data_IF_444158277799
#
_entry.id   IF_444158277799
#
_cell.length_a   1.000
_cell.length_b   1.000
_cell.length_c   1.000
_cell.angle_alpha   90.00
_cell.angle_beta   90.00
_cell.angle_gamma   90.00
#
_symmetry.space_group_name_H-M   'P 1'
#
loop_
_entity.id
_entity.type
_entity.pdbx_description
1 polymer ?
#
# COMPACT_ATOMS: atom_id res chain seq x y z
N UNK A 1 -28.28 31.03 20.67
CA UNK A 1 -28.58 29.80 20.03
C UNK A 1 -27.65 28.52 20.87
N UNK A 2 -28.16 27.84 21.00
CA UNK A 2 -27.99 26.63 21.80
C UNK A 2 -27.78 25.58 20.43
N UNK A 3 -26.37 24.87 20.12
CA UNK A 3 -26.45 24.65 19.11
C UNK A 3 -26.72 22.49 19.32
N UNK A 4 -27.35 22.64 18.88
CA UNK A 4 -28.15 21.42 18.98
C UNK A 4 -27.14 20.39 19.05
N UNK A 5 -27.21 19.33 19.86
CA UNK A 5 -26.46 18.42 19.92
C UNK A 5 -26.37 17.57 18.18
N UNK A 6 -24.63 17.34 18.26
CA UNK A 6 -24.45 16.88 16.89
C UNK A 6 -24.25 15.59 16.79
N UNK A 7 -25.10 14.28 16.17
CA UNK A 7 -24.87 12.87 15.99
C UNK A 7 -23.64 13.00 15.42
N UNK A 8 -22.33 12.09 15.72
CA UNK A 8 -21.13 12.02 14.64
C UNK A 8 -21.39 10.35 15.04
N UNK A 9 -21.01 9.61 13.79
CA UNK A 9 -21.11 8.09 12.87
C UNK A 9 -19.28 8.32 11.93
N UNK A 10 -18.21 7.74 13.08
CA UNK A 10 -17.39 7.53 11.77
C UNK A 10 -17.14 6.58 11.22
N UNK A 11 -16.44 6.65 9.71
CA UNK A 11 -16.74 5.96 8.93
C UNK A 11 -14.72 5.82 8.32
N UNK A 12 -14.91 4.70 7.87
CA UNK A 12 -13.57 4.72 7.13
C UNK A 12 -13.09 5.64 6.32
N UNK A 13 -11.37 5.79 5.92
CA UNK A 13 -10.76 6.85 5.93
C UNK A 13 -10.62 8.07 6.32
N UNK A 14 -10.82 8.10 7.94
CA UNK A 14 -10.47 9.04 8.40
C UNK A 14 -12.05 10.28 8.25
N UNK A 15 -13.11 9.91 7.90
CA UNK A 15 -14.55 10.24 7.37
C UNK A 15 -15.34 10.26 8.71
N UNK A 16 -15.92 11.41 9.36
CA UNK A 16 -17.14 11.49 10.24
C UNK A 16 -17.64 12.51 9.37
N UNK A 17 -18.86 11.19 9.29
CA UNK A 17 -20.87 11.77 8.96
C UNK A 17 -21.15 12.33 10.40
N UNK A 18 -21.54 13.55 10.67
CA UNK A 18 -21.91 14.63 11.58
C UNK A 18 -23.96 15.16 11.07
N UNK A 19 -24.43 15.11 12.07
CA UNK A 19 -25.59 15.21 11.31
C UNK A 19 -26.85 16.07 12.14
N UNK A 20 -26.97 17.30 11.99
CA UNK A 20 -28.59 17.53 12.77
C UNK A 20 -30.20 16.85 12.06
N UNK A 21 -30.87 18.31 13.00
CA UNK A 21 -32.32 17.68 11.98
C UNK A 21 -32.24 18.68 10.50
N UNK A 22 -31.50 19.83 10.41
CA UNK A 22 -31.16 20.41 9.42
C UNK A 22 -29.84 19.70 8.55
N UNK A 23 -29.24 19.84 8.91
CA UNK A 23 -27.30 19.74 8.23
C UNK A 23 -26.97 18.67 8.45
N UNK A 24 -26.67 18.07 7.28
CA UNK A 24 -25.81 16.80 7.24
C UNK A 24 -24.61 16.87 6.51
N UNK A 25 -23.28 16.39 7.00
CA UNK A 25 -22.06 16.34 6.73
C UNK A 25 -21.20 15.87 6.90
N UNK A 26 -20.14 15.45 5.84
CA UNK A 26 -19.82 14.41 5.50
C UNK A 26 -17.95 14.96 5.62
N UNK A 27 -17.23 14.69 6.78
CA UNK A 27 -15.62 15.45 7.41
C UNK A 27 -15.16 14.48 6.61
N UNK A 28 -13.99 14.80 6.48
CA UNK A 28 -11.95 14.70 6.60
C UNK A 28 -11.97 15.03 7.58
N UNK A 29 -11.47 14.21 8.84
CA UNK A 29 -10.58 14.38 9.68
C UNK A 29 -8.80 13.91 8.88
N UNK A 30 -8.91 13.93 7.95
CA UNK A 30 -7.60 13.01 7.50
C UNK A 30 -6.19 14.70 7.75
N UNK A 31 -7.02 15.76 7.32
CA UNK A 31 -6.22 17.12 7.34
C UNK A 31 -5.92 17.37 8.42
N UNK A 32 -5.05 18.10 8.89
CA UNK A 32 -4.71 18.74 10.31
C UNK A 32 -5.73 20.03 10.54
N UNK A 33 -6.83 20.27 9.70
CA UNK A 33 -7.94 21.15 10.11
C UNK A 33 -9.36 20.39 8.87
N UNK A 34 -10.00 19.65 9.98
CA UNK A 34 -11.34 19.25 9.44
C UNK A 34 -12.18 19.59 8.42
N UNK A 35 -12.32 19.12 7.34
CA UNK A 35 -12.56 19.81 6.01
C UNK A 35 -13.97 19.07 5.56
N UNK A 36 -15.54 19.67 5.55
CA UNK A 36 -16.42 19.25 5.10
C UNK A 36 -16.11 19.07 3.64
N UNK A 37 -16.33 17.86 3.25
CA UNK A 37 -16.26 17.40 2.10
C UNK A 37 -17.95 17.40 1.08
N UNK A 38 -18.73 17.04 2.16
CA UNK A 38 -20.03 17.44 1.34
C UNK A 38 -20.63 17.84 2.21
N UNK A 39 -21.39 19.03 2.00
CA UNK A 39 -22.78 19.70 3.27
C UNK A 39 -24.01 19.48 2.02
N UNK A 40 -25.24 18.73 2.89
CA UNK A 40 -26.56 18.23 2.62
C UNK A 40 -27.23 19.24 3.46
N UNK A 41 -28.02 20.09 2.84
CA UNK A 41 -29.24 20.67 3.33
C UNK A 41 -30.74 20.84 2.55
N UNK A 42 -31.90 21.25 3.01
CA UNK A 42 -32.87 20.82 2.82
C UNK A 42 -33.00 21.53 1.27
N UNK A 43 -32.62 22.33 0.63
CA UNK A 43 -31.91 23.02 -0.95
C UNK A 43 -31.65 22.21 -1.89
N UNK A 44 -30.49 21.06 -1.34
CA UNK A 44 -29.74 20.35 -2.02
C UNK A 44 -28.57 20.03 -0.91
N UNK A 45 -27.34 19.57 -1.75
CA UNK A 45 -25.90 19.22 -1.18
C UNK A 45 -24.91 20.05 -2.12
N UNK A 46 -24.31 20.79 -1.06
CA UNK A 46 -22.51 21.15 -1.62
C UNK A 46 -21.46 20.44 -1.27
N UNK A 47 -20.98 19.90 -2.36
CA UNK A 47 -19.63 19.14 -2.42
C UNK A 47 -18.54 20.20 -2.83
N UNK A 48 -17.45 19.49 -2.09
CA UNK A 48 -16.14 20.19 -1.94
C UNK A 48 -15.59 19.77 -3.47
N UNK A 49 -14.82 20.88 -4.13
CA UNK A 49 -13.98 20.28 -5.62
C UNK A 49 -13.22 18.81 -5.85
N UNK A 50 -12.66 18.95 -4.13
CA UNK A 50 -11.78 17.10 -4.37
C UNK A 50 -12.59 16.01 -4.58
N UNK A 51 -13.86 16.53 -3.73
CA UNK A 51 -15.03 15.17 -4.00
C UNK A 51 -15.55 15.37 -5.27
N UNK A 52 -15.45 16.21 -5.71
CA UNK A 52 -16.71 16.38 -6.97
C UNK A 52 -15.53 15.62 -8.03
N UNK A 53 -14.26 16.28 -8.05
CA UNK A 53 -12.92 15.31 -8.93
C UNK A 53 -12.98 13.53 -8.49
N UNK A 54 -12.81 13.26 -7.26
CA UNK A 54 -12.61 12.20 -6.34
C UNK A 54 -14.11 10.88 -7.31
N UNK A 55 -15.28 11.41 -7.19
CA UNK A 55 -16.45 10.95 -7.76
C UNK A 55 -16.73 11.30 -8.90
N UNK A 56 -16.41 11.75 -9.73
CA UNK A 56 -16.20 12.15 -10.98
C UNK A 56 -17.96 12.99 -11.31
N UNK A 57 -18.07 13.85 -10.74
CA UNK A 57 -19.34 14.43 -10.29
C UNK A 57 -19.58 15.47 -11.26
N UNK A 58 -20.58 15.60 -11.75
CA UNK A 58 -20.97 16.60 -12.87
C UNK A 58 -21.11 18.02 -12.29
N UNK A 59 -21.16 18.46 -11.26
CA UNK A 59 -21.35 20.05 -10.50
C UNK A 59 -20.68 19.44 -9.06
N UNK A 60 -20.56 20.73 -8.84
CA UNK A 60 -20.22 20.78 -7.18
C UNK A 60 -21.25 21.24 -6.57
N UNK A 61 -22.54 21.16 -7.00
CA UNK A 61 -23.96 21.37 -5.98
C UNK A 61 -24.81 20.38 -6.64
N UNK A 62 -25.88 19.61 -5.92
CA UNK A 62 -27.02 18.94 -6.64
C UNK A 62 -28.04 19.34 -5.95
N UNK A 63 -29.25 19.42 -6.82
CA UNK A 63 -30.35 20.07 -6.22
C UNK A 63 -30.87 18.73 -6.05
N UNK A 64 -31.70 18.16 -5.10
CA UNK A 64 -32.56 17.34 -4.37
C UNK A 64 -33.32 16.43 -6.00
N UNK A 65 -33.48 17.07 -6.96
CA UNK A 65 -34.05 16.33 -8.06
C UNK A 65 -33.19 15.39 -8.73
N UNK A 66 -31.96 16.13 -8.49
CA UNK A 66 -30.69 14.25 -9.34
C UNK A 66 -30.54 13.78 -8.44
N UNK A 67 -30.92 13.14 -7.10
CA UNK A 67 -30.84 12.32 -6.07
C UNK A 67 -32.37 11.54 -6.49
N UNK A 68 -31.99 10.28 -7.08
CA UNK A 68 -32.86 9.52 -6.98
C UNK A 68 -33.37 8.58 -5.61
N UNK A 69 -32.03 8.48 -4.83
CA UNK A 69 -32.68 7.91 -3.57
C UNK A 69 -31.00 7.55 -2.41
N UNK A 70 -30.79 7.46 -1.38
CA UNK A 70 -29.89 7.34 -0.25
C UNK A 70 -29.56 5.66 -0.09
N UNK A 71 -28.78 4.61 -0.65
CA UNK A 71 -28.60 3.30 -0.42
C UNK A 71 -27.94 3.19 0.90
N UNK A 72 -27.58 2.44 1.62
CA UNK A 72 -26.90 1.66 2.25
C UNK A 72 -27.02 0.17 2.32
N UNK A 73 -25.74 0.06 1.72
CA UNK A 73 -26.07 -1.56 1.19
C UNK A 73 -24.73 -2.15 1.70
N UNK A 74 -24.38 -3.55 1.54
CA UNK A 74 -23.79 -4.39 1.95
C UNK A 74 -22.21 -4.92 0.32
N UNK A 75 -21.41 -4.74 0.16
CA UNK A 75 -20.53 -5.32 -0.57
C UNK A 75 -19.99 -5.91 -0.38
N UNK A 76 -19.99 -7.01 -0.98
CA UNK A 76 -19.47 -8.91 -1.10
C UNK A 76 -18.06 -8.80 -1.58
N UNK A 77 -17.79 -7.70 -2.42
CA UNK A 77 -16.47 -7.58 -3.39
C UNK A 77 -15.37 -7.41 -1.86
N UNK A 78 -15.47 -5.93 -1.30
CA UNK A 78 -15.02 -5.38 -0.48
C UNK A 78 -15.24 -5.78 0.85
N UNK A 79 -16.35 -6.55 1.41
CA UNK A 79 -16.86 -6.92 2.94
C UNK A 79 -16.79 -6.31 3.37
N UNK A 80 -17.55 -4.52 2.67
CA UNK A 80 -17.42 -3.67 3.76
C UNK A 80 -19.35 -2.80 3.17
N UNK A 81 -19.71 -2.50 4.06
CA UNK A 81 -20.70 -1.34 3.75
C UNK A 81 -20.74 -0.47 3.32
N UNK A 82 -21.64 0.04 2.98
CA UNK A 82 -21.10 1.37 1.98
C UNK A 82 -22.72 2.36 1.77
N UNK A 83 -22.68 3.78 2.35
CA UNK A 83 -23.56 4.68 2.23
C UNK A 83 -23.09 5.45 0.94
N UNK A 84 -24.22 5.60 0.12
CA UNK A 84 -23.76 6.34 -1.14
C UNK A 84 -25.51 6.75 -1.96
N UNK A 85 -25.13 7.60 -2.71
CA UNK A 85 -26.67 8.43 -3.43
C UNK A 85 -26.22 7.60 -4.30
N UNK A 86 -27.73 7.53 -5.35
CA UNK A 86 -28.02 7.31 -6.82
C UNK A 86 -28.30 8.26 -7.50
N UNK A 87 -27.67 8.48 -8.35
CA UNK A 87 -27.92 9.98 -9.30
C UNK A 87 -28.29 9.55 -10.37
N UNK A 88 -29.24 10.94 -10.86
CA UNK A 88 -29.94 11.12 -12.21
C UNK A 88 -28.93 11.92 -13.10
N UNK A 89 -28.64 11.17 -14.41
CA UNK A 89 -28.52 11.91 -15.05
C UNK A 89 -29.35 13.16 -15.45
N UNK A 90 -28.65 14.50 -15.20
CA UNK A 90 -29.85 15.95 -15.69
C UNK A 90 -30.28 15.84 -17.19
N UNK A 91 -29.57 15.77 -17.95
CA UNK A 91 -30.44 15.35 -19.07
C UNK A 91 -31.38 13.95 -19.59
N UNK A 92 -31.58 13.20 -18.63
CA UNK A 92 -32.81 12.34 -18.58
C UNK A 92 -33.79 12.66 -19.07
N UNK A 93 -34.53 12.77 -19.49
CA UNK A 93 -36.41 12.89 -20.03
C UNK A 93 -37.18 11.84 -19.55
N UNK A 94 -36.51 10.17 -19.65
CA UNK A 94 -37.26 9.32 -18.76
C UNK A 94 -36.39 8.66 -17.52
N UNK A 95 -36.78 8.12 -16.81
CA UNK A 95 -36.05 7.04 -15.92
C UNK A 95 -35.34 5.92 -16.11
N UNK A 96 -34.35 5.95 -16.65
CA UNK A 96 -33.87 4.94 -17.42
C UNK A 96 -33.33 4.30 -16.53
N UNK A 97 -33.33 2.77 -15.59
CA UNK A 97 -32.36 2.52 -14.79
C UNK A 97 -31.38 2.61 -15.04
N UNK A 98 -30.58 2.59 -16.66
CA UNK A 98 -29.31 1.64 -16.95
C UNK A 98 -28.38 2.99 -17.30
N UNK A 99 -28.79 4.13 -16.77
CA UNK A 99 -27.90 5.39 -16.74
C UNK A 99 -27.50 6.13 -15.31
N UNK A 100 -27.96 5.18 -13.98
CA UNK A 100 -28.00 5.92 -12.60
C UNK A 100 -26.30 5.65 -11.99
N UNK A 101 -26.05 6.65 -11.89
CA UNK A 101 -24.61 6.94 -11.39
C UNK A 101 -24.28 6.44 -9.99
N UNK A 102 -23.72 5.75 -9.52
CA UNK A 102 -23.51 5.56 -8.02
C UNK A 102 -22.49 6.38 -7.74
N UNK A 103 -22.93 7.09 -6.53
CA UNK A 103 -21.75 8.13 -5.96
C UNK A 103 -21.68 8.21 -4.45
N UNK A 104 -20.63 7.41 -4.04
CA UNK A 104 -20.07 6.15 -2.54
C UNK A 104 -20.09 7.46 -1.73
N UNK A 105 -20.20 7.54 -0.43
CA UNK A 105 -19.78 8.93 0.40
C UNK A 105 -19.17 8.19 1.58
N UNK A 106 -19.65 7.28 2.22
CA UNK A 106 -18.65 7.10 3.10
C UNK A 106 -18.62 5.22 3.10
N UNK A 107 -18.09 4.50 3.85
CA UNK A 107 -17.46 2.75 3.59
C UNK A 107 -17.07 2.54 5.53
N UNK A 108 -17.30 1.39 5.65
CA UNK A 108 -17.20 0.80 6.66
C UNK A 108 -16.99 -0.70 6.80
N UNK A 109 -15.81 -1.28 6.76
CA UNK A 109 -15.23 -2.52 6.96
C UNK A 109 -15.94 -3.18 7.99
N UNK A 110 -16.19 -4.88 7.49
CA UNK A 110 -16.68 -6.02 8.52
C UNK A 110 -15.89 -5.73 9.62
N UNK A 111 -14.71 -5.66 9.84
CA UNK A 111 -14.03 -6.40 11.03
C UNK A 111 -14.24 -5.52 12.18
N UNK A 112 -14.99 -4.03 12.22
CA UNK A 112 -15.28 -3.40 13.09
C UNK A 112 -16.46 -3.14 13.23
N UNK A 113 -17.83 -3.51 12.86
CA UNK A 113 -18.65 -3.54 12.05
C UNK A 113 -20.27 -3.39 13.32
N UNK A 114 -19.48 -4.76 14.66
CA UNK A 114 -20.94 -5.06 15.40
C UNK A 114 -21.93 -4.28 16.23
N UNK A 115 -21.53 -3.35 16.60
CA UNK A 115 -22.00 -2.16 16.89
C UNK A 115 -22.39 -0.73 15.70
N UNK A 116 -21.47 -0.50 14.71
CA UNK A 116 -21.69 0.34 13.83
C UNK A 116 -22.99 0.85 12.98
N UNK A 117 -23.09 -0.48 12.19
CA UNK A 117 -24.49 -0.57 11.47
C UNK A 117 -25.40 0.48 11.43
N UNK A 118 -26.33 0.53 13.02
CA UNK A 118 -27.19 1.41 13.49
C UNK A 118 -26.52 2.75 13.14
N UNK A 119 -25.65 3.01 13.71
CA UNK A 119 -24.88 4.27 13.16
C UNK A 119 -25.11 5.24 12.14
N UNK A 120 -24.72 4.09 10.86
CA UNK A 120 -24.49 4.19 9.55
C UNK A 120 -25.69 4.10 8.93
N UNK A 121 -26.77 3.31 9.38
CA UNK A 121 -28.30 3.25 9.10
C UNK A 121 -28.88 4.39 9.15
N UNK A 122 -28.95 5.44 10.56
CA UNK A 122 -29.27 6.55 11.22
C UNK A 122 -29.25 7.57 10.41
N UNK A 123 -27.30 7.41 10.13
CA UNK A 123 -27.01 8.76 9.58
C UNK A 123 -27.48 8.88 8.01
N UNK A 124 -27.42 7.11 7.18
CA UNK A 124 -28.39 7.52 5.98
C UNK A 124 -29.95 7.70 5.72
N UNK A 125 -30.68 7.36 6.99
CA UNK A 125 -31.81 7.74 7.19
C UNK A 125 -31.76 9.33 7.84
N UNK A 126 -31.24 10.04 7.83
CA UNK A 126 -31.36 11.42 8.40
C UNK A 126 -30.83 12.28 7.02
N UNK A 127 -29.82 11.89 6.20
CA UNK A 127 -30.08 12.58 5.11
C UNK A 127 -30.90 12.51 3.94
N UNK A 128 -31.13 11.18 4.33
CA UNK A 128 -32.79 10.80 3.19
C UNK A 128 -33.69 11.50 3.68
N UNK A 129 -34.14 11.91 4.79
CA UNK A 129 -35.31 12.21 5.41
C UNK A 129 -34.86 14.38 5.08
N UNK A 130 -33.57 14.63 5.09
CA UNK A 130 -33.20 16.07 4.88
C UNK A 130 -33.25 16.80 3.53
N UNK A 131 -33.25 15.44 2.48
CA UNK A 131 -33.11 15.95 1.10
C UNK A 131 -34.75 15.65 0.56
N UNK A 132 -35.79 14.79 1.24
CA UNK A 132 -36.64 14.10 1.15
C UNK A 132 -36.32 13.31 -0.26
N UNK A 133 -35.94 12.45 0.26
CA UNK A 133 -35.62 11.03 -0.54
C UNK A 133 -35.81 9.81 0.00
N UNK A 134 -36.02 8.77 -0.79
CA UNK A 134 -36.72 7.41 -0.21
C UNK A 134 -34.91 7.08 0.19
N UNK A 135 -34.79 6.13 1.64
CA UNK A 135 -33.82 5.77 1.59
C UNK A 135 -33.75 4.10 1.71
N UNK A 136 -32.93 2.77 0.91
CA UNK A 136 -33.20 1.93 0.81
C UNK A 136 -31.62 1.03 1.61
N UNK A 137 -32.49 0.25 2.50
CA UNK A 137 -31.28 -0.52 3.26
C UNK A 137 -30.97 -1.98 2.60
N UNK A 138 -30.16 -2.45 2.41
CA UNK A 138 -29.45 -3.81 1.63
C UNK A 138 -29.17 -4.98 3.01
N UNK A 139 -29.07 -5.39 3.14
CA UNK A 139 -28.79 -6.70 3.69
C UNK A 139 -27.85 -7.39 3.23
N UNK A 140 -26.74 -7.46 4.04
CA UNK A 140 -25.78 -8.64 3.72
C UNK A 140 -26.08 -9.72 2.65
N UNK A 141 -27.15 -10.36 3.07
CA UNK A 141 -27.64 -11.38 2.86
C UNK A 141 -29.24 -11.46 1.70
N UNK A 142 -29.50 -10.29 1.26
CA UNK A 142 -29.66 -9.97 -0.01
C UNK A 142 -29.73 -10.76 -1.18
N UNK A 143 -29.52 -11.82 -1.92
CA UNK A 143 -28.80 -12.52 -3.22
C UNK A 143 -28.79 -10.85 -3.91
N UNK A 144 -28.06 -10.94 -4.31
CA UNK A 144 -27.43 -8.93 -4.89
C UNK A 144 -27.76 -10.14 -6.55
N UNK A 145 -28.47 -9.91 -7.69
CA UNK A 145 -29.17 -10.19 -8.79
C UNK A 145 -27.45 -10.76 -9.49
N UNK A 146 -26.12 -10.22 -9.39
CA UNK A 146 -25.20 -10.80 -10.07
C UNK A 146 -24.61 -12.23 -9.66
N UNK A 147 -24.92 -12.74 -8.29
CA UNK A 147 -25.26 -14.09 -7.86
C UNK A 147 -25.87 -15.39 -8.61
N UNK A 148 -26.91 -14.40 -8.65
CA UNK A 148 -27.91 -15.46 -9.94
C UNK A 148 -27.84 -15.46 -11.13
N UNK A 149 -26.89 -14.99 -11.79
CA UNK A 149 -26.52 -15.01 -13.12
C UNK A 149 -25.39 -15.90 -12.77
N UNK A 150 -24.10 -15.77 -11.95
CA UNK A 150 -22.93 -16.42 -12.48
C UNK A 150 -23.67 -17.76 -12.05
N UNK A 151 -24.21 -18.18 -11.67
CA UNK A 151 -24.70 -19.87 -11.15
C UNK A 151 -25.72 -20.22 -12.41
N UNK A 152 -26.19 -19.38 -12.98
CA UNK A 152 -26.88 -20.01 -14.06
C UNK A 152 -26.59 -20.54 -15.05
N UNK A 153 -25.45 -20.60 -15.37
CA UNK A 153 -24.69 -20.68 -16.78
C UNK A 153 -23.51 -22.20 -16.41
N UNK A 154 -24.25 -23.13 -15.54
CA UNK A 154 -23.40 -24.05 -15.24
C UNK A 154 -24.58 -25.37 -15.99
N UNK A 155 -24.47 -25.96 -17.67
CA UNK A 155 -25.10 -26.37 -17.66
C UNK A 155 -25.10 -28.29 -16.98
N UNK A 156 -26.29 -29.09 -16.74
CA UNK A 156 -26.03 -30.13 -16.13
C UNK A 156 -26.04 -30.97 -17.51
N UNK A 157 -24.52 -31.39 -17.62
CA UNK A 157 -24.69 -32.47 -18.02
C UNK A 157 -25.03 -33.52 -17.71
N UNK A 158 -26.19 -33.99 -18.20
CA UNK A 158 -27.09 -35.44 -17.92
C UNK A 158 -26.01 -36.76 -19.09
N UNK A 159 -24.97 -37.24 -18.10
CA UNK A 159 -24.63 -38.39 -19.14
C UNK A 159 -25.54 -38.89 -19.49
N UNK A 160 -25.69 -39.30 -20.43
CA UNK A 160 -26.38 -40.89 -21.21
C UNK A 160 -24.89 -41.23 -22.15
N UNK A 161 -25.31 -42.84 -22.22
CA UNK A 161 -23.96 -43.54 -22.70
C UNK A 161 -24.35 -43.70 -24.59
N UNK A 162 -22.90 -44.08 -24.52
CA UNK A 162 -22.61 -44.97 -25.40
C UNK A 162 -22.62 -44.92 -27.24
N UNK A 163 -21.63 -44.77 -27.90
CA UNK A 163 -21.69 -45.34 -29.19
C UNK A 163 -19.93 -45.32 -29.61
N UNK A 164 -19.42 -46.69 -29.96
CA UNK A 164 -18.41 -47.63 -30.69
C UNK A 164 -17.17 -46.73 -31.46
N UNK A 165 -16.22 -46.90 -32.20
CA UNK A 165 -15.11 -45.93 -32.41
C UNK A 165 -14.73 -46.56 -34.04
N UNK A 166 -13.90 -45.45 -34.56
CA UNK A 166 -12.53 -45.43 -35.96
C UNK A 166 -12.67 -45.23 -37.41
N UNK A 167 -12.26 -45.01 -38.04
CA UNK A 167 -10.66 -44.77 -37.85
C UNK A 167 -10.41 -43.63 -37.95
N UNK A 168 -8.23 -43.83 -37.19
CA UNK A 168 -7.73 -42.74 -38.08
C UNK A 168 -7.16 -42.25 -38.88
N UNK A 169 -6.76 -41.22 -39.50
CA UNK A 169 -5.60 -40.30 -40.10
C UNK A 169 -4.28 -39.62 -40.00
N UNK A 170 -3.38 -40.17 -39.69
CA UNK A 170 -1.95 -39.43 -39.15
C UNK A 170 -1.65 -38.40 -39.59
N UNK A 171 -0.66 -37.38 -39.02
CA UNK A 171 0.32 -36.80 -39.51
C UNK A 171 1.08 -36.39 -37.97
N UNK A 172 2.45 -37.05 -37.72
CA UNK A 172 3.61 -36.63 -37.85
C UNK A 172 3.92 -35.71 -36.73
N UNK A 173 4.92 -36.05 -35.70
CA UNK A 173 5.90 -36.31 -35.17
C UNK A 173 7.39 -34.77 -35.59
N UNK A 174 7.74 -34.64 -34.42
CA UNK A 174 9.17 -34.31 -34.14
C UNK A 174 9.57 -34.80 -32.89
N UNK A 175 10.49 -35.30 -32.85
CA UNK A 175 11.39 -36.32 -32.15
C UNK A 175 12.81 -35.76 -31.56
N UNK A 176 13.06 -35.27 -30.57
CA UNK A 176 14.37 -35.13 -29.90
C UNK A 176 14.89 -36.23 -29.10
N UNK A 177 15.94 -36.20 -29.00
CA UNK A 177 16.91 -38.36 -28.35
C UNK A 177 16.78 -38.09 -26.97
N UNK A 178 16.76 -38.59 -26.20
CA UNK A 178 17.23 -39.26 -24.92
C UNK A 178 18.36 -39.60 -25.04
N UNK A 179 19.48 -39.51 -24.11
CA UNK A 179 20.74 -40.81 -24.09
C UNK A 179 20.54 -41.61 -23.35
N UNK A 180 20.50 -42.62 -23.40
CA UNK A 180 20.99 -43.36 -22.88
C UNK A 180 22.32 -43.60 -21.93
N UNK A 181 22.33 -44.84 -20.49
CA UNK A 181 23.10 -44.71 -20.04
C UNK A 181 22.59 -45.83 -19.06
N UNK A 182 23.05 -46.90 -19.07
CA UNK A 182 22.77 -48.64 -18.70
C UNK A 182 23.86 -48.42 -17.65
N UNK A 183 23.35 -49.80 -16.30
CA UNK A 183 23.96 -50.64 -15.40
C UNK A 183 24.42 -49.91 -14.11
N UNK A 184 24.39 -50.37 -13.01
CA UNK A 184 24.17 -51.87 -12.96
C UNK A 184 23.72 -52.37 -11.39
N UNK A 185 23.06 -53.58 -10.96
CA UNK A 185 22.73 -54.18 -9.67
C UNK A 185 22.22 -54.22 -8.62
N UNK A 186 21.38 -55.12 -8.26
CA UNK A 186 20.56 -55.62 -7.11
C UNK A 186 21.54 -56.60 -6.23
N UNK A 187 21.56 -56.01 -4.96
CA UNK A 187 20.99 -57.69 -4.44
C UNK A 187 20.31 -57.57 -3.10
N UNK A 188 19.13 -58.72 -3.45
CA UNK A 188 18.07 -59.29 -2.47
C UNK A 188 18.98 -59.46 -1.41
N UNK A 189 18.34 -59.54 0.15
CA UNK A 189 18.73 -60.25 1.01
C UNK A 189 17.08 -60.75 1.44
N UNK A 190 16.86 -61.78 2.11
CA UNK A 190 15.77 -61.71 2.72
C UNK A 190 15.90 -62.16 4.10
N UNK A 191 15.25 -61.85 4.88
CA UNK A 191 15.02 -61.99 6.35
C UNK A 191 14.01 -62.92 6.88
N UNK A 192 13.54 -63.76 7.68
CA UNK A 192 12.22 -64.23 7.64
C UNK A 192 11.02 -63.48 8.81
N UNK A 193 10.00 -63.23 8.41
CA UNK A 193 9.16 -63.27 9.76
C UNK A 193 8.49 -64.45 10.75
N UNK A 194 8.82 -63.90 11.96
CA UNK A 194 7.97 -64.60 13.13
C UNK A 194 6.57 -64.26 13.23
N UNK A 195 5.75 -65.28 13.09
CA UNK A 195 4.46 -64.96 13.20
C UNK A 195 4.31 -64.45 14.91
N UNK A 196 3.51 -63.90 15.31
CA UNK A 196 2.67 -63.63 16.34
C UNK A 196 1.80 -62.59 17.05
N UNK A 197 0.82 -63.05 17.43
CA UNK A 197 -0.52 -62.17 17.72
C UNK A 197 -1.31 -61.30 17.13
N UNK A 198 -2.55 -61.59 16.89
CA UNK A 198 -3.58 -60.65 16.37
C UNK A 198 -3.84 -60.16 18.20
N UNK A 199 -3.80 -58.74 18.37
CA UNK A 199 -3.87 -57.94 19.41
C UNK A 199 -5.11 -56.89 18.68
N UNK A 200 -6.77 -57.54 19.32
CA UNK A 200 -7.96 -56.10 18.70
C UNK A 200 -7.47 -54.71 18.76
N UNK A 201 -7.50 -54.56 17.50
CA UNK A 201 -7.12 -52.93 17.91
C UNK A 201 -8.73 -52.29 17.59
N UNK A 202 -8.82 -51.88 18.74
CA UNK A 202 -9.73 -50.93 18.79
C UNK A 202 -9.77 -49.73 18.04
N UNK A 203 -10.60 -49.00 17.10
CA UNK A 203 -10.25 -47.98 16.41
C UNK A 203 -10.20 -46.95 17.53
N UNK A 204 -9.03 -46.51 17.54
CA UNK A 204 -8.48 -45.49 18.19
C UNK A 204 -8.81 -44.25 17.12
N UNK A 205 -10.11 -43.46 18.17
CA UNK A 205 -10.76 -42.01 17.51
C UNK A 205 -9.31 -41.03 17.20
N UNK A 206 -9.14 -40.42 16.08
CA UNK A 206 -7.70 -39.84 15.84
C UNK A 206 -7.74 -38.62 16.74
N UNK A 207 -6.95 -38.76 17.40
CA UNK A 207 -6.67 -37.82 19.17
C UNK A 207 -6.70 -36.29 18.16
N UNK A 208 -7.99 -35.43 18.33
CA UNK A 208 -7.60 -33.95 17.84
C UNK A 208 -7.41 -33.65 19.02
N UNK A 209 -5.53 -33.96 19.26
CA UNK A 209 -4.85 -33.04 20.12
C UNK A 209 -3.93 -32.28 19.31
N UNK A 210 -3.65 -31.35 19.85
CA UNK A 210 -2.41 -30.40 18.77
C UNK A 210 -2.95 -29.61 17.84
N UNK A 211 -4.03 -29.06 17.29
CA UNK A 211 -4.17 -27.94 16.85
C UNK A 211 -2.69 -26.72 17.21
N UNK A 212 -2.07 -26.47 16.39
CA UNK A 212 -1.34 -25.48 16.93
C UNK A 212 -1.63 -24.54 17.72
N UNK A 213 -0.61 -24.32 19.00
CA UNK A 213 -1.14 -22.68 19.82
C UNK A 213 -0.70 -22.15 18.66
N UNK A 214 -2.53 -21.31 18.37
CA UNK A 214 -1.82 -19.91 17.47
C UNK A 214 -1.23 -19.13 18.36
N UNK A 215 0.01 -18.86 18.02
CA UNK A 215 0.57 -17.51 19.05
C UNK A 215 -0.13 -16.52 18.89
N UNK A 216 -0.93 -16.19 19.52
CA UNK A 216 -1.57 -14.60 19.30
C UNK A 216 -0.33 -13.16 19.49
N UNK A 217 -0.68 -13.36 18.66
CA UNK A 217 0.62 -11.62 18.37
C UNK A 217 -0.41 -10.80 19.07
N UNK A 218 0.10 -9.84 19.33
CA UNK A 218 0.01 -8.59 20.11
C UNK A 218 -0.49 -7.92 18.62
N UNK A 219 -1.72 -7.48 18.49
CA UNK A 219 -2.38 -6.94 17.25
C UNK A 219 -1.79 -5.79 17.46
N UNK A 220 -0.57 -4.88 16.78
CA UNK A 220 0.06 -3.59 16.29
C UNK A 220 -1.01 -2.66 15.75
N UNK A 221 -1.06 -1.41 16.32
CA UNK A 221 -2.07 -0.33 15.89
C UNK A 221 -1.58 0.14 14.66
N UNK A 222 -2.22 0.60 13.78
CA UNK A 222 -1.30 1.42 12.46
C UNK A 222 -1.13 2.96 13.17
N UNK A 223 0.46 3.50 12.80
CA UNK A 223 0.76 4.57 13.21
C UNK A 223 0.23 6.02 12.13
N UNK A 224 -0.71 7.14 12.70
CA UNK A 224 -1.42 7.51 11.71
C UNK A 224 -0.05 8.81 11.24
N UNK A 225 -0.19 8.91 9.23
CA UNK A 225 0.19 10.34 9.39
C UNK A 225 0.26 11.44 9.85
N UNK A 226 1.36 12.16 9.49
CA UNK A 226 2.50 11.88 8.51
C UNK A 226 3.84 11.18 9.62
N UNK A 227 4.57 10.55 8.41
CA UNK A 227 6.02 9.30 9.07
C UNK A 227 6.83 10.45 8.85
N UNK A 228 7.91 10.52 9.79
CA UNK A 228 9.55 11.43 9.47
C UNK A 228 10.13 10.12 9.59
N UNK A 229 11.14 10.76 8.49
CA UNK A 229 12.34 9.74 8.42
C UNK A 229 13.74 10.64 8.71
N UNK A 230 15.06 10.48 8.29
CA UNK A 230 15.85 10.88 8.57
C UNK A 230 15.88 12.48 7.03
N UNK A 231 15.98 11.60 5.99
CA UNK A 231 15.91 12.48 4.71
C UNK A 231 14.38 12.71 3.77
N UNK A 232 13.17 11.62 4.36
CA UNK A 232 11.96 11.53 4.21
C UNK A 232 10.77 12.10 5.19
N UNK A 233 9.62 12.49 4.42
CA UNK A 233 8.46 12.30 5.07
C UNK A 233 7.34 11.86 3.96
N UNK A 234 6.10 10.90 5.12
CA UNK A 234 5.63 10.30 4.46
C UNK A 234 4.60 10.94 4.84
N UNK A 235 3.48 11.38 3.93
CA UNK A 235 2.32 12.24 4.55
C UNK A 235 1.18 12.16 3.32
N UNK A 236 0.49 12.35 3.74
CA UNK A 236 -1.06 12.93 2.99
C UNK A 236 -1.25 14.35 2.52
N UNK A 237 -1.46 13.83 0.85
CA UNK A 237 -1.82 15.47 0.25
C UNK A 237 -3.44 15.27 -0.28
N UNK A 238 -3.90 16.29 -0.65
CA UNK A 238 -5.04 16.03 -1.26
C UNK A 238 -5.94 15.06 -2.31
N UNK A 239 -4.56 14.20 -2.90
CA UNK A 239 -4.54 13.44 -4.11
C UNK A 239 -4.64 11.83 -3.50
N UNK A 240 -4.12 12.09 -2.71
CA UNK A 240 -3.43 10.70 -1.50
C UNK A 240 -2.64 10.61 -0.59
N UNK A 241 -1.10 9.90 -0.72
CA UNK A 241 -0.15 9.84 -0.13
C UNK A 241 1.37 10.06 -0.75
N UNK A 242 2.01 11.18 -0.21
CA UNK A 242 3.09 11.21 -0.64
C UNK A 242 4.54 10.88 -0.20
N UNK A 243 5.49 10.76 -0.93
CA UNK A 243 6.84 10.95 -0.16
C UNK A 243 7.64 11.89 -0.51
N UNK A 244 8.25 12.72 0.70
CA UNK A 244 8.26 14.32 -0.23
C UNK A 244 9.96 14.25 0.61
N UNK A 245 11.34 14.93 0.12
CA UNK A 245 12.16 14.93 1.01
C UNK A 245 11.94 16.19 1.95
N UNK A 246 12.67 16.02 2.92
CA UNK A 246 12.07 17.17 4.70
C UNK A 246 13.06 18.45 4.18
N UNK A 247 12.87 19.65 4.29
CA UNK A 247 13.35 20.55 4.22
C UNK A 247 14.86 20.90 5.32
N UNK A 248 14.79 19.92 6.32
CA UNK A 248 16.37 19.66 6.81
C UNK A 248 17.74 19.06 5.44
N UNK A 249 17.27 18.40 4.65
CA UNK A 249 17.76 17.72 3.74
C UNK A 249 18.05 18.74 2.58
N UNK A 250 17.48 19.77 2.91
CA UNK A 250 17.99 20.95 1.11
C UNK A 250 19.05 21.90 2.02
N UNK A 251 18.59 22.06 3.39
CA UNK A 251 19.74 22.70 4.00
C UNK A 251 21.14 22.39 4.20
N UNK A 252 20.96 20.81 4.69
CA UNK A 252 22.53 20.42 4.63
C UNK A 252 23.03 19.84 3.25
N UNK A 253 22.11 19.66 2.10
CA UNK A 253 22.67 19.93 0.83
C UNK A 253 23.55 21.12 0.39
N UNK A 254 22.08 21.72 0.38
CA UNK A 254 22.74 23.67 -0.06
C UNK A 254 24.08 24.27 0.75
N UNK A 255 23.90 23.93 2.00
CA UNK A 255 25.16 24.12 2.74
C UNK A 255 26.20 23.57 2.32
N UNK A 256 26.57 22.30 2.24
CA UNK A 256 27.27 21.37 1.48
C UNK A 256 28.04 21.92 0.01
N UNK A 257 26.95 22.19 -0.55
CA UNK A 257 26.84 22.65 -2.54
C UNK A 257 28.11 23.58 -1.86
N UNK A 258 27.83 25.14 -1.15
CA UNK A 258 28.07 26.04 -0.88
C UNK A 258 29.81 26.12 -0.31
N UNK A 259 29.75 25.20 0.46
CA UNK A 259 31.24 24.97 1.18
C UNK A 259 32.29 23.98 0.38
N UNK A 260 31.80 23.37 -0.27
CA UNK A 260 32.82 22.14 -1.68
C UNK A 260 32.74 23.48 -2.48
N UNK A 261 32.12 24.52 -3.17
CA UNK A 261 32.33 25.31 -4.00
C UNK A 261 33.29 26.34 -3.84
N UNK A 262 32.89 26.95 -2.18
CA UNK A 262 33.93 27.72 -1.58
C UNK A 262 35.34 27.16 -1.85
N UNK A 263 35.43 26.15 -1.05
CA UNK A 263 36.93 25.54 -1.35
C UNK A 263 37.76 24.92 -2.15
N UNK A 264 37.12 24.17 -3.53
CA UNK A 264 37.41 24.24 -5.21
C UNK A 264 37.92 25.64 -5.28
N UNK A 265 37.15 26.61 -5.33
CA UNK A 265 37.56 27.72 -5.71
C UNK A 265 38.91 27.98 -5.19
N UNK A 266 39.03 28.23 -3.47
CA UNK A 266 39.89 28.47 -3.09
C UNK A 266 41.66 27.50 -3.30
N UNK A 267 41.81 26.61 -3.28
CA UNK A 267 42.25 25.11 -3.85
C UNK A 267 42.61 25.23 -5.29
N UNK A 268 41.67 25.65 -6.42
CA UNK A 268 42.28 26.21 -7.76
C UNK A 268 43.20 27.12 -7.69
N UNK A 269 42.43 28.65 -6.95
CA UNK A 269 42.81 29.83 -6.85
C UNK A 269 44.63 29.23 -6.29
N UNK A 270 44.85 28.75 -5.15
CA UNK A 270 46.24 28.74 -4.81
C UNK A 270 46.97 27.94 -5.68
N UNK A 271 45.95 26.81 -6.11
CA UNK A 271 47.37 25.83 -7.04
C UNK A 271 47.52 26.51 -8.26
N UNK A 272 47.07 26.98 -8.68
CA UNK A 272 47.11 27.97 -10.03
C UNK A 272 48.40 29.69 -9.73
N UNK A 273 47.48 29.72 -8.62
CA UNK A 273 48.76 30.87 -8.58
C UNK A 273 50.29 30.82 -7.59
N UNK A 274 50.09 29.31 -6.89
CA UNK A 274 51.46 29.05 -6.78
C UNK A 274 52.54 28.97 -7.74
N UNK A 275 51.63 27.97 -9.13
CA UNK A 275 52.26 27.82 -10.24
C UNK A 275 52.80 28.98 -11.25
N UNK A 276 52.29 29.94 -10.79
CA UNK A 276 52.29 31.29 -12.08
C UNK A 276 52.21 32.61 -11.52
N UNK A 277 52.40 33.27 -9.88
CA UNK A 277 52.92 34.26 -9.71
C UNK A 277 54.25 34.37 -9.25
N UNK A 278 55.48 33.51 -9.59
CA UNK A 278 56.67 34.16 -9.34
C UNK A 278 56.71 34.47 -8.18
N UNK A 279 56.14 34.50 -7.12
CA UNK A 279 56.44 35.07 -5.82
C UNK A 279 57.68 34.08 -4.90
N UNK A 280 57.73 32.81 -5.29
CA UNK A 280 58.94 32.41 -4.35
C UNK A 280 58.71 30.63 -4.80
N UNK A 281 59.48 30.02 -5.03
CA UNK A 281 59.58 28.54 -5.52
C UNK A 281 59.01 27.79 -4.58
N UNK A 282 58.11 27.35 -4.77
CA UNK A 282 57.30 25.68 -3.57
C UNK A 282 58.48 24.98 -3.67
N UNK A 283 58.69 24.96 -2.44
CA UNK A 283 59.42 23.11 -1.85
C UNK A 283 58.79 22.39 -0.84
N UNK A 284 58.40 21.38 -1.25
CA UNK A 284 58.80 20.85 -2.84
C UNK A 284 57.44 21.00 -3.62
N UNK A 285 57.97 20.79 -5.27
CA UNK A 285 57.96 21.65 -6.15
C UNK A 285 56.49 21.19 -6.51
N UNK A 286 56.38 19.93 -6.00
CA UNK A 286 54.99 18.67 -6.01
C UNK A 286 53.75 19.48 -5.20
N UNK A 287 54.03 20.24 -4.36
CA UNK A 287 52.91 20.70 -3.28
C UNK A 287 51.26 21.62 -4.05
N UNK A 288 51.98 21.96 -5.19
CA UNK A 288 50.82 22.97 -5.54
C UNK A 288 49.74 22.05 -6.18
N UNK A 289 50.99 20.77 -7.32
CA UNK A 289 49.56 20.06 -8.04
C UNK A 289 48.65 19.03 -6.93
N UNK A 290 49.25 18.78 -5.44
CA UNK A 290 48.70 18.28 -4.51
C UNK A 290 46.97 19.12 -3.99
N UNK A 291 47.04 20.51 -4.15
CA UNK A 291 46.21 21.86 -3.88
C UNK A 291 45.65 21.26 -5.10
N UNK A 292 45.86 21.35 -6.54
CA UNK A 292 44.96 21.09 -7.29
C UNK A 292 44.11 19.25 -7.77
N UNK A 293 44.85 18.92 -7.25
CA UNK A 293 44.12 17.42 -7.15
C UNK A 293 43.05 17.67 -6.25
N UNK A 294 43.20 17.98 -5.20
CA UNK A 294 42.21 18.33 -3.33
C UNK A 294 41.22 19.27 -4.58
N UNK A 295 41.72 20.37 -5.40
CA UNK A 295 40.28 21.15 -5.73
C UNK A 295 39.39 20.00 -6.81
N UNK A 296 40.20 19.26 -7.75
CA UNK A 296 39.29 18.31 -8.74
C UNK A 296 37.98 17.13 -7.90
N UNK A 297 38.67 16.67 -6.27
CA UNK A 297 38.32 15.61 -5.53
C UNK A 297 36.79 16.16 -5.28
N UNK A 298 37.23 17.77 -4.67
CA UNK A 298 36.20 18.88 -3.96
C UNK A 298 34.80 19.10 -5.24
N UNK A 299 35.35 19.12 -6.50
CA UNK A 299 34.45 19.63 -7.33
C UNK A 299 33.68 18.38 -8.06
N UNK A 300 34.45 17.34 -8.14
CA UNK A 300 33.73 15.71 -8.26
C UNK A 300 32.61 15.28 -7.06
N UNK A 301 32.95 16.04 -6.20
CA UNK A 301 32.16 16.04 -4.56
C UNK A 301 30.90 17.13 -4.96
N UNK A 302 31.23 17.89 -5.26
CA UNK A 302 30.36 19.35 -5.97
C UNK A 302 29.18 19.07 -6.77
N UNK A 303 29.69 18.49 -7.72
CA UNK A 303 29.02 18.10 -8.63
C UNK A 303 28.15 16.40 -8.77
N UNK A 304 28.31 15.55 -7.60
CA UNK A 304 27.69 14.46 -7.13
C UNK A 304 26.78 14.81 -6.15
N UNK A 305 27.06 16.10 -5.67
CA UNK A 305 25.85 16.80 -4.21
C UNK A 305 25.02 17.15 -5.46
N UNK A 306 25.01 18.34 -6.13
CA UNK A 306 24.12 19.00 -7.49
C UNK A 306 23.78 18.01 -7.72
N UNK A 307 24.17 16.73 -8.43
CA UNK A 307 23.29 15.69 -8.82
C UNK A 307 22.03 15.00 -7.89
N UNK A 308 22.18 14.89 -6.87
CA UNK A 308 21.59 14.45 -6.04
C UNK A 308 20.25 15.42 -5.86
N UNK A 309 20.68 16.93 -5.95
CA UNK A 309 19.68 17.80 -5.76
C UNK A 309 18.98 17.82 -7.11
N UNK A 310 19.09 17.73 -7.83
CA UNK A 310 18.52 17.66 -9.24
C UNK A 310 17.63 16.69 -9.76
N UNK A 311 18.67 15.44 -9.06
CA UNK A 311 17.37 14.07 -9.33
C UNK A 311 16.68 13.81 -7.46
N UNK A 312 16.75 14.87 -6.92
CA UNK A 312 15.51 15.14 -5.96
C UNK A 312 14.42 14.70 -6.56
N UNK A 313 13.48 13.71 -5.66
CA UNK A 313 11.93 13.50 -6.28
C UNK A 313 10.94 13.47 -5.11
N UNK A 314 9.80 13.16 -5.45
CA UNK A 314 8.16 13.02 -4.71
C UNK A 314 7.81 12.18 -5.44
N UNK A 315 7.36 11.56 -4.65
CA UNK A 315 6.80 9.77 -5.16
C UNK A 315 5.61 9.97 -4.31
N UNK A 316 4.46 9.96 -5.61
CA UNK A 316 2.97 10.36 -5.20
C UNK A 316 2.14 9.11 -5.43
N UNK A 317 1.25 8.69 -4.32
CA UNK A 317 0.61 7.74 -4.68
C UNK A 317 -1.08 8.42 -4.86
N UNK A 318 -1.49 8.80 -6.30
CA UNK A 318 -2.41 9.30 -6.40
C UNK A 318 -3.81 8.61 -6.33
N UNK A 319 -4.56 8.32 -5.78
CA UNK A 319 -5.74 7.12 -5.07
C UNK A 319 -6.60 7.80 -6.08
N UNK A 320 -6.81 9.10 -6.51
CA UNK A 320 -7.94 9.79 -7.30
C UNK A 320 -8.11 9.00 -9.27
N UNK A 321 -6.96 9.03 -8.94
CA UNK A 321 -5.94 8.43 -10.57
C UNK A 321 -5.80 6.82 -10.84
N UNK A 322 -5.68 6.49 -9.40
CA UNK A 322 -5.11 4.78 -9.26
C UNK A 322 -4.08 4.75 -9.79
N UNK A 323 -3.05 5.72 -9.56
CA UNK A 323 -0.73 5.45 -10.56
C UNK A 323 -0.69 6.39 -9.34
N UNK A 324 0.82 5.89 -9.19
CA UNK A 324 2.12 5.94 -8.63
C UNK A 324 2.48 6.56 -9.70
N UNK A 325 3.16 7.50 -9.22
CA UNK A 325 4.26 8.25 -10.30
C UNK A 325 5.37 8.85 -9.19
N UNK A 326 6.71 9.00 -10.03
CA UNK A 326 7.89 9.52 -9.03
C UNK A 326 8.10 10.83 -10.34
N UNK A 327 7.69 11.77 -9.37
CA UNK A 327 7.74 13.41 -10.06
C UNK A 327 9.20 14.12 -9.53
N UNK A 328 10.26 14.71 -10.20
CA UNK A 328 11.04 15.61 -9.98
C UNK A 328 10.77 17.02 -8.88
N UNK A 329 11.44 17.44 -8.53
CA UNK A 329 10.62 18.20 -7.25
C UNK A 329 11.24 19.85 -7.62
N UNK A 330 12.85 19.43 -8.37
CA UNK A 330 13.44 20.46 -9.14
C UNK A 330 12.57 20.99 -10.60
N UNK A 331 12.34 19.78 -11.58
CA UNK A 331 11.78 19.50 -12.93
C UNK A 331 10.77 19.21 -12.77
N UNK A 332 9.99 19.40 -13.61
CA UNK A 332 8.40 18.93 -13.47
C UNK A 332 8.33 17.49 -13.90
N UNK A 333 9.18 16.91 -14.38
CA UNK A 333 9.55 15.70 -15.31
C UNK A 333 8.90 14.37 -14.35
N UNK A 334 8.30 13.47 -14.90
CA UNK A 334 7.77 12.44 -14.41
C UNK A 334 8.64 11.36 -14.90
N UNK A 335 9.64 10.82 -13.85
CA UNK A 335 10.73 9.71 -14.61
C UNK A 335 9.77 8.15 -14.82
N UNK A 336 8.76 7.69 -13.62
CA UNK A 336 7.96 6.72 -14.40
C UNK A 336 6.44 6.51 -13.86
N UNK A 337 5.71 6.17 -14.14
CA UNK A 337 4.49 6.21 -13.77
C UNK A 337 3.97 4.48 -13.64
N UNK A 338 3.35 3.99 -12.51
CA UNK A 338 2.71 2.37 -12.86
C UNK A 338 1.12 2.62 -12.24
N UNK A 339 -0.19 2.46 -13.29
CA UNK A 339 -1.00 2.06 -12.68
C UNK A 339 -1.51 1.36 -11.65
N UNK A 340 -2.54 1.54 -10.60
CA UNK A 340 -2.55 0.26 -9.31
C UNK A 340 -2.91 -1.24 -10.24
N UNK A 341 -3.66 -0.76 -11.11
CA UNK A 341 -4.03 -2.71 -11.74
C UNK A 341 -2.67 -3.38 -12.16
N UNK A 342 -1.70 -2.71 -12.55
CA UNK A 342 -0.42 -3.32 -12.60
C UNK A 342 0.50 -3.93 -11.65
N UNK A 343 -0.26 -3.23 -10.41
CA UNK A 343 0.73 -3.38 -9.35
C UNK A 343 0.34 -4.88 -8.61
N UNK A 344 1.37 -5.31 -8.55
CA UNK A 344 0.52 -7.04 -7.65
C UNK A 344 0.94 -6.95 -6.00
N UNK A 345 2.29 -6.69 -5.91
CA UNK A 345 2.53 -6.36 -4.61
C UNK A 345 3.76 -4.95 -4.37
N UNK A 346 3.65 -4.88 -2.87
CA UNK A 346 4.48 -3.77 -1.97
C UNK A 346 6.01 -4.85 -2.22
N UNK A 347 6.55 -4.50 -1.88
CA UNK A 347 8.31 -5.18 -1.43
C UNK A 347 8.90 -4.35 -0.20
N UNK A 348 9.29 -4.82 0.55
CA UNK A 348 10.22 -4.03 1.89
C UNK A 348 11.75 -5.11 1.50
N UNK A 349 12.69 -4.77 1.28
CA UNK A 349 13.80 -5.29 0.97
C UNK A 349 14.74 -4.50 2.11
N UNK A 350 15.21 -5.21 3.26
CA UNK A 350 15.98 -4.76 3.98
C UNK A 350 17.26 -5.05 4.38
N UNK A 351 18.26 -4.51 5.04
CA UNK A 351 19.68 -4.98 5.43
C UNK A 351 19.26 -6.44 7.18
N UNK A 352 20.49 -6.81 7.05
CA UNK A 352 19.94 -7.64 8.54
C UNK A 352 19.62 -6.87 9.50
N UNK A 353 18.42 -7.16 10.73
CA UNK A 353 18.19 -6.10 11.54
C UNK A 353 19.32 -6.20 12.22
N UNK A 354 20.39 -4.96 13.03
CA UNK A 354 20.58 -4.99 14.16
C UNK A 354 20.04 -4.50 15.30
N UNK A 355 19.75 -5.39 16.28
CA UNK A 355 19.59 -5.59 17.74
C UNK A 355 20.41 -4.15 18.70
N UNK A 356 19.31 -3.42 19.04
CA UNK A 356 20.03 -2.53 20.22
C UNK A 356 19.21 -3.31 21.50
N UNK A 357 19.56 -4.43 21.85
CA UNK A 357 18.66 -4.52 22.99
C UNK A 357 17.38 -4.48 23.30
N UNK A 358 17.21 -5.10 24.64
CA UNK A 358 15.64 -4.59 25.44
C UNK A 358 15.78 -4.55 26.96
N UNK A 359 15.54 -3.48 27.37
CA UNK A 359 15.00 -3.55 28.93
C UNK A 359 14.78 -4.35 29.53
N UNK A 360 14.02 -5.37 29.60
CA UNK A 360 13.33 -6.36 29.87
C UNK A 360 13.18 -6.93 29.59
N UNK A 361 13.46 -8.59 29.31
CA UNK A 361 12.91 -10.07 28.63
C UNK A 361 11.36 -10.16 27.98
N UNK A 362 10.40 -9.26 28.75
CA UNK A 362 9.25 -9.04 28.02
C UNK A 362 8.95 -8.01 27.15
N UNK A 363 10.00 -6.66 27.08
CA UNK A 363 9.68 -5.95 26.10
C UNK A 363 10.69 -6.25 25.36
N UNK A 364 9.33 -5.98 23.84
CA UNK A 364 10.21 -5.87 22.38
C UNK A 364 11.64 -5.27 22.19
N UNK A 365 12.00 -6.33 21.34
CA UNK A 365 13.36 -5.97 20.88
C UNK A 365 13.39 -4.62 20.00
N UNK A 366 14.70 -3.88 20.58
CA UNK A 366 14.87 -2.79 19.96
C UNK A 366 16.10 -3.22 18.24
N UNK A 367 15.33 -2.75 17.33
CA UNK A 367 16.48 -3.06 16.33
C UNK A 367 16.58 -1.78 15.14
N UNK A 368 17.55 -1.69 14.77
CA UNK A 368 17.76 -1.17 13.23
C UNK A 368 18.10 -1.43 12.20
N UNK A 369 17.57 -1.03 10.95
CA UNK A 369 18.00 -1.56 9.72
C UNK A 369 17.61 -0.58 8.37
N UNK A 370 18.54 -0.54 7.49
CA UNK A 370 17.97 0.30 6.17
C UNK A 370 17.29 -1.06 5.58
N UNK A 371 16.17 -0.27 4.84
CA UNK A 371 14.94 -0.12 4.41
C UNK A 371 14.49 0.30 2.55
N UNK A 372 14.22 -0.20 1.99
CA UNK A 372 14.60 0.09 0.43
C UNK A 372 12.60 -0.42 0.47
N UNK A 373 11.50 0.65 0.04
CA UNK A 373 9.99 0.24 0.00
C UNK A 373 10.14 0.44 -1.76
N UNK A 374 9.49 -0.79 -2.40
CA UNK A 374 9.28 -1.56 -3.59
C UNK A 374 8.25 -1.30 -4.07
N UNK A 375 7.68 -0.79 -4.92
CA UNK A 375 6.07 -1.11 -5.76
C UNK A 375 6.89 -3.08 -7.03
N UNK A 376 6.28 -3.76 -7.21
CA UNK A 376 6.14 -4.63 -8.38
C UNK A 376 5.77 -4.97 -9.25
N UNK A 377 5.50 -4.17 -10.65
CA UNK A 377 3.95 -4.08 -11.52
C UNK A 377 4.59 -5.34 -12.81
N UNK A 378 4.89 -6.59 -11.56
CA UNK A 378 4.70 -7.79 -12.80
C UNK A 378 6.15 -7.95 -13.59
N UNK A 379 6.72 -6.96 -13.72
CA UNK A 379 8.09 -6.85 -14.56
C UNK A 379 8.84 -6.15 -14.41
N UNK A 380 8.68 -5.30 -13.57
CA UNK A 380 9.89 -3.80 -12.74
C UNK A 380 9.90 -3.88 -11.41
N UNK A 381 10.78 -3.91 -10.58
CA UNK A 381 10.74 -3.21 -9.27
C UNK A 381 10.87 -1.93 -9.12
N UNK A 382 9.88 -0.99 -8.78
CA UNK A 382 9.97 0.64 -8.69
C UNK A 382 10.13 1.06 -7.55
N UNK A 383 11.39 1.57 -7.00
CA UNK A 383 11.99 2.23 -5.76
C UNK A 383 10.89 3.30 -4.95
N UNK A 384 10.59 2.81 -4.38
CA UNK A 384 9.32 4.23 -3.65
C UNK A 384 10.30 5.13 -2.66
N UNK A 385 10.91 4.57 -1.92
CA UNK A 385 11.35 5.27 -0.39
C UNK A 385 12.90 3.92 -0.24
N UNK A 386 14.06 4.76 -0.25
CA UNK A 386 15.56 4.65 0.58
C UNK A 386 15.68 5.34 1.87
N UNK A 387 15.48 4.69 2.96
CA UNK A 387 15.74 4.92 4.46
C UNK A 387 16.56 3.79 5.00
N UNK A 388 17.34 4.79 5.72
CA UNK A 388 18.46 4.48 6.27
C UNK A 388 18.51 4.69 7.64
N UNK A 389 18.89 3.66 8.56
CA UNK A 389 18.97 4.00 9.73
C UNK A 389 17.38 3.50 10.36
N UNK A 390 16.67 3.11 9.74
CA UNK A 390 14.98 2.83 10.61
C UNK A 390 15.09 2.15 12.09
N UNK A 391 14.37 2.50 12.85
CA UNK A 391 14.52 2.06 13.78
C UNK A 391 13.33 1.33 14.23
N UNK A 392 12.74 0.25 14.78
CA UNK A 392 11.79 -0.16 15.02
C UNK A 392 11.74 -1.65 16.39
N UNK A 393 10.56 -2.19 16.05
CA UNK A 393 10.58 -2.95 17.71
C UNK A 393 9.50 -4.17 17.33
N UNK A 394 10.59 -5.62 17.46
CA UNK A 394 10.32 -6.54 17.62
C UNK A 394 9.52 -7.51 18.62
N UNK A 395 8.28 -8.00 18.91
CA UNK A 395 7.71 -8.60 19.79
C UNK A 395 8.31 -10.21 19.22
N UNK A 396 8.61 -10.89 18.18
CA UNK A 396 9.16 -12.08 17.69
C UNK A 396 10.56 -12.05 17.66
N UNK A 397 11.44 -11.40 18.27
CA UNK A 397 12.80 -11.36 17.89
C UNK A 397 13.79 -12.95 17.35
N UNK A 398 12.92 -14.35 18.08
CA UNK A 398 13.68 -14.99 17.54
C UNK A 398 13.49 -15.88 16.50
N UNK A 399 11.77 -15.91 16.07
CA UNK A 399 11.23 -15.71 14.87
C UNK A 399 11.97 -14.92 13.66
N UNK A 400 12.24 -14.04 13.83
CA UNK A 400 12.71 -12.78 12.67
C UNK A 400 14.63 -13.12 12.71
N UNK A 401 15.18 -13.73 13.47
CA UNK A 401 16.62 -14.29 13.84
C UNK A 401 16.65 -15.60 12.86
N UNK A 402 15.41 -16.65 12.82
CA UNK A 402 15.30 -17.59 11.96
C UNK A 402 15.08 -17.32 10.48
N UNK A 403 14.31 -16.10 10.79
CA UNK A 403 14.02 -15.81 8.99
C UNK A 403 15.13 -15.38 8.25
N UNK A 404 16.09 -14.25 9.03
CA UNK A 404 17.29 -14.12 8.84
C UNK A 404 17.67 -15.15 7.96
N UNK A 405 18.10 -16.32 8.41
CA UNK A 405 18.89 -17.18 7.82
C UNK A 405 18.30 -17.79 6.67
N UNK A 406 17.27 -17.76 6.45
CA UNK A 406 16.37 -18.25 5.24
C UNK A 406 15.15 -16.65 4.81
N UNK A 407 16.40 -16.34 3.37
CA UNK A 407 16.44 -15.31 2.74
C UNK A 407 15.40 -15.10 1.83
N UNK A 408 14.12 -15.57 2.18
CA UNK A 408 12.87 -16.14 1.56
C UNK A 408 11.89 -14.93 1.23
N UNK A 409 11.02 -14.50 0.46
CA UNK A 409 10.18 -13.45 0.54
C UNK A 409 8.74 -13.73 1.63
N UNK A 410 8.42 -13.22 2.01
CA UNK A 410 7.13 -13.46 3.06
C UNK A 410 6.53 -12.72 3.20
N UNK A 411 5.00 -12.98 3.46
CA UNK A 411 4.11 -11.88 4.18
C UNK A 411 4.40 -11.21 5.31
N UNK A 412 4.39 -9.44 5.23
CA UNK A 412 4.39 -8.70 6.20
C UNK A 412 3.76 -9.04 7.36
N UNK A 413 4.74 -9.25 8.70
CA UNK A 413 3.78 -9.39 9.95
C UNK A 413 4.23 -7.99 10.64
N UNK A 414 3.43 -7.13 11.32
CA UNK A 414 3.65 -6.08 11.84
C UNK A 414 4.31 -6.67 13.33
N UNK A 415 3.85 -7.82 13.69
CA UNK A 415 4.15 -8.23 15.17
C UNK A 415 5.90 -8.42 15.46
N UNK A 416 6.20 -9.06 13.97
CA UNK A 416 7.68 -9.18 13.44
C UNK A 416 8.27 -7.84 13.35
N UNK A 417 8.20 -6.95 12.40
CA UNK A 417 8.36 -5.78 11.88
C UNK A 417 8.19 -4.83 12.36
N UNK A 418 7.61 -4.21 13.78
CA UNK A 418 6.96 -2.81 14.07
C UNK A 418 7.96 -1.57 13.66
N UNK A 419 8.30 -1.06 12.61
CA UNK A 419 9.22 0.28 12.13
C UNK A 419 7.86 1.00 11.03
N UNK A 420 8.15 2.26 11.48
CA UNK A 420 7.89 3.25 10.89
C UNK A 420 7.96 2.98 9.07
N UNK A 421 9.14 2.68 8.57
CA UNK A 421 8.96 2.09 7.06
C UNK A 421 7.99 0.90 6.45
N UNK A 422 7.98 -0.80 7.90
CA UNK A 422 6.84 -1.61 7.62
C UNK A 422 5.52 -0.88 7.56
N UNK A 423 5.29 0.02 8.40
CA UNK A 423 3.58 0.85 8.66
C UNK A 423 3.76 1.79 7.66
N UNK A 424 4.55 2.64 6.46
CA UNK A 424 4.42 3.41 5.86
C UNK A 424 4.03 1.84 4.50
N UNK A 425 4.82 1.22 4.28
CA UNK A 425 4.46 0.42 3.07
C UNK A 425 3.10 -0.71 3.13
N UNK A 426 2.62 -0.56 4.46
CA UNK A 426 1.44 -1.70 4.72
C UNK A 426 0.19 -0.02 4.62
N UNK A 427 0.49 0.78 4.43
CA UNK A 427 -0.34 1.98 4.33
C UNK A 427 -0.47 2.45 2.70
N UNK A 428 0.79 2.38 2.17
CA UNK A 428 0.57 2.08 0.53
C UNK A 428 -0.15 0.97 -0.33
N UNK A 429 0.04 -0.31 0.49
CA UNK A 429 -0.88 -1.48 0.22
C UNK A 429 -1.87 -1.60 0.53
N UNK A 430 -2.63 -1.19 1.51
CA UNK A 430 -3.76 -1.07 2.01
C UNK A 430 -4.41 0.25 0.97
N UNK A 431 -3.76 1.29 0.69
CA UNK A 431 -4.41 1.78 -0.73
C UNK A 431 -4.40 1.62 -2.02
N UNK A 432 -3.45 0.75 -2.29
CA UNK A 432 -3.44 -0.27 -3.79
C UNK A 432 -4.73 -1.69 -3.64
N UNK A 433 -5.13 -1.84 -2.70
CA UNK A 433 -5.55 -3.71 -2.42
C UNK A 433 -4.97 -4.55 -3.11
N UNK A 434 -3.40 -4.20 -2.38
CA UNK A 434 -2.15 -5.51 -2.39
C UNK A 434 -1.24 -5.81 -1.33
N UNK A 435 -1.11 -7.05 -1.74
CA UNK A 435 -0.27 -7.37 -0.44
C UNK A 435 1.17 -6.64 -0.24
N UNK A 436 1.62 -6.70 0.86
CA UNK A 436 3.07 -6.41 1.42
C UNK A 436 4.10 -7.63 1.98
N UNK A 437 4.78 -7.71 0.78
CA UNK A 437 6.03 -8.55 1.09
C UNK A 437 7.34 -7.77 1.82
N UNK A 438 8.07 -8.88 2.57
CA UNK A 438 9.50 -8.44 3.11
C UNK A 438 10.58 -9.14 2.79
N UNK A 439 11.63 -9.02 2.59
CA UNK A 439 12.72 -9.68 1.88
C UNK A 439 14.07 -9.17 2.50
N UNK A 440 15.15 -10.03 2.69
CA UNK A 440 16.67 -9.11 3.29
C UNK A 440 17.26 -9.42 2.10
N UNK A 441 17.86 -8.10 2.23
CA UNK A 441 19.10 -7.70 0.97
C UNK A 441 19.95 -8.27 1.65
#
# INVERSE_FOLDING_TARGET
MIDSPKDIVQASNFLNIQFTPDTWQLVSTELEVPTTLVEAKSEGILIHPVFVQARQLPSASLSPAQIMRIVLGWAPETRAWRLGMLLLDPNMTKYDTAQMQWCELAEWPDDTFGGRVNGAKVAGQSLARLLNRPFQYVDPNTPTRVAAFINSDQPEISMNTEHTPAPRLAMQTHSFPAVYSPNDEIPTEVTPRPATAELETFPTEPSVKDKPLELQYPEVAIVPLPLKFADWKFALTPVGISWQRIQSWWVVNVGRVLLFGALCVLFLILGIGANTSGLADVEPAWLPFVGLLVGLLMLGSLLTTLWRMFNANTIVVDTFKKEIYNKGLVLPFVNWRVPFSQIEYVLISQTAPQSQGRRHKTDPMKFSADTWIHVFDGQAFHLIADLEGVEGRSYVWDMVKQHMQNPNRRPLQLAEYDTPAHQAALQIANRLGVPVYVEFA
#
